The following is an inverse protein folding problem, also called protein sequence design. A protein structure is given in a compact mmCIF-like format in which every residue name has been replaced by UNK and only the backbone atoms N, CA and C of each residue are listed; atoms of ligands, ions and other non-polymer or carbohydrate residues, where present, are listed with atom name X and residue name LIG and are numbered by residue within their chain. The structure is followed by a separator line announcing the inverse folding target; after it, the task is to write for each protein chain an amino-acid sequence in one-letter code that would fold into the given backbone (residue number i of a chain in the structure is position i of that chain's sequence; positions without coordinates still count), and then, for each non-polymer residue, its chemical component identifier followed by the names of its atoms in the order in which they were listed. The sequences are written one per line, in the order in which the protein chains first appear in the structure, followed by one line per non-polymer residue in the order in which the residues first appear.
data_IF_089545716876
#
_entry.id   IF_089545716876
#
_cell.length_a   1.000
_cell.length_b   1.000
_cell.length_c   1.000
_cell.angle_alpha   90.00
_cell.angle_beta   90.00
_cell.angle_gamma   90.00
#
_symmetry.space_group_name_H-M   'P 1'
#
loop_
_entity.id
_entity.type
_entity.pdbx_description
1 polymer ?
#
# COMPACT_ATOMS: atom_id res chain seq x y z
N UNK A 1 -17.15 4.10 -26.92
CA UNK A 1 -16.23 3.15 -27.48
C UNK A 1 -15.46 4.79 -27.54
N UNK A 2 -14.71 4.95 -26.58
CA UNK A 2 -13.20 5.67 -26.56
C UNK A 2 -12.77 5.77 -28.29
N UNK A 3 -12.72 7.22 -28.41
CA UNK A 3 -12.01 6.99 -29.88
C UNK A 3 -10.30 7.08 -29.60
N UNK A 4 -9.84 6.09 -30.17
CA UNK A 4 -8.45 5.83 -30.26
C UNK A 4 -7.73 7.13 -30.89
N UNK A 5 -6.63 7.59 -29.80
CA UNK A 5 -6.00 8.92 -29.88
C UNK A 5 -4.87 8.42 -30.63
N UNK A 6 -4.44 8.60 -32.04
CA UNK A 6 -3.18 8.29 -32.47
C UNK A 6 -1.75 8.56 -31.42
N UNK A 7 -2.15 9.42 -30.84
CA UNK A 7 -0.98 9.69 -29.76
C UNK A 7 -0.77 8.76 -28.50
N UNK A 8 -2.36 8.80 -28.02
CA UNK A 8 -2.59 7.44 -27.18
C UNK A 8 -1.51 6.21 -27.23
N UNK A 9 -1.77 6.13 -28.54
CA UNK A 9 -0.89 4.68 -29.05
C UNK A 9 0.29 4.76 -28.93
N UNK A 10 0.90 6.38 -29.64
CA UNK A 10 2.54 6.11 -29.55
C UNK A 10 3.49 6.34 -28.16
N UNK A 11 2.46 6.76 -27.36
CA UNK A 11 2.86 6.71 -25.92
C UNK A 11 2.67 5.44 -25.22
N UNK A 12 1.69 4.50 -25.51
CA UNK A 12 1.40 3.51 -25.25
C UNK A 12 2.43 2.39 -25.92
N UNK A 13 3.30 2.75 -27.11
CA UNK A 13 3.70 2.10 -28.04
C UNK A 13 5.04 1.27 -27.06
N UNK A 14 5.96 2.12 -26.71
CA UNK A 14 6.98 1.10 -25.35
C UNK A 14 6.45 -0.03 -24.73
N UNK A 15 5.01 0.07 -24.42
CA UNK A 15 5.21 -0.84 -23.66
C UNK A 15 4.04 -1.72 -24.42
N UNK A 16 3.81 -2.42 -25.52
CA UNK A 16 3.29 -2.76 -26.27
C UNK A 16 3.98 -4.33 -25.95
N UNK A 17 5.28 -4.54 -25.55
CA UNK A 17 5.92 -5.91 -25.82
C UNK A 17 4.83 -6.33 -24.47
N UNK A 18 4.29 -6.01 -23.69
CA UNK A 18 3.90 -6.49 -22.36
C UNK A 18 2.19 -6.18 -22.32
N UNK A 19 1.98 -5.15 -22.92
CA UNK A 19 0.39 -4.95 -23.52
C UNK A 19 0.20 -6.30 -24.40
N UNK A 20 0.42 -6.86 -25.47
CA UNK A 20 0.21 -7.59 -26.50
C UNK A 20 0.39 -8.63 -26.05
N UNK A 21 1.18 -9.36 -24.54
CA UNK A 21 0.99 -10.64 -24.37
C UNK A 21 -0.26 -10.67 -23.49
N UNK A 22 -0.74 -12.12 -23.46
CA UNK A 22 -1.80 -12.76 -22.91
C UNK A 22 -1.70 -12.99 -21.38
N UNK A 23 -0.40 -13.27 -21.31
CA UNK A 23 0.41 -13.94 -19.58
C UNK A 23 0.46 -12.71 -18.83
N UNK A 24 0.70 -11.42 -19.23
CA UNK A 24 0.90 -10.20 -18.31
C UNK A 24 -0.27 -9.78 -17.89
N UNK A 25 -0.25 -9.33 -16.63
CA UNK A 25 -1.53 -9.29 -15.79
C UNK A 25 -1.21 -7.40 -15.24
N UNK A 26 -0.20 -7.19 -14.99
CA UNK A 26 0.49 -5.92 -14.42
C UNK A 26 1.68 -5.66 -15.36
N UNK A 27 1.82 -4.25 -15.27
CA UNK A 27 2.98 -3.36 -15.67
C UNK A 27 2.73 -2.17 -14.67
N UNK A 28 4.00 -2.00 -14.56
CA UNK A 28 4.34 -0.40 -13.26
C UNK A 28 5.50 0.25 -13.01
N UNK A 29 5.47 1.46 -13.65
CA UNK A 29 6.76 1.76 -13.53
C UNK A 29 6.68 2.04 -12.26
N UNK A 30 8.05 2.55 -11.20
CA UNK A 30 8.65 3.20 -10.61
C UNK A 30 8.78 4.26 -10.22
N UNK A 31 10.01 4.33 -11.21
CA UNK A 31 10.79 5.54 -11.80
C UNK A 31 11.92 5.22 -13.17
N UNK A 32 12.66 6.14 -13.61
CA UNK A 32 12.77 6.06 -14.75
C UNK A 32 13.75 4.85 -15.19
N UNK A 33 13.89 4.01 -15.97
CA UNK A 33 15.07 3.35 -16.69
C UNK A 33 14.48 1.54 -16.35
N UNK A 34 13.21 1.04 -16.16
CA UNK A 34 13.09 0.20 -15.26
C UNK A 34 11.34 0.23 -15.09
N UNK A 35 10.98 -1.34 -15.80
CA UNK A 35 9.44 -1.74 -15.79
C UNK A 35 9.13 -2.62 -14.72
N UNK A 36 8.44 -3.08 -14.19
CA UNK A 36 8.11 -4.38 -13.11
C UNK A 36 6.85 -5.01 -14.20
N UNK A 37 7.03 -6.08 -13.97
CA UNK A 37 5.98 -7.10 -15.01
C UNK A 37 5.59 -7.85 -14.10
N UNK A 38 4.26 -8.10 -13.87
CA UNK A 38 3.61 -9.98 -13.47
C UNK A 38 3.40 -10.27 -14.59
N UNK A 39 3.37 -11.87 -15.06
CA UNK A 39 3.69 -12.49 -16.41
C UNK A 39 3.42 -13.60 -15.75
N UNK A 40 2.03 -14.13 -15.68
CA UNK A 40 1.32 -15.77 -15.30
C UNK A 40 2.11 -17.08 -16.27
N UNK A 41 3.29 -15.99 -17.33
CA UNK A 41 3.66 -17.55 -18.06
C UNK A 41 5.05 -18.08 -17.21
N UNK A 42 5.57 -17.22 -16.47
CA UNK A 42 6.79 -17.52 -15.97
C UNK A 42 7.10 -17.74 -14.55
N UNK A 43 6.03 -17.77 -14.11
CA UNK A 43 5.59 -18.50 -12.45
C UNK A 43 4.80 -17.08 -11.82
N UNK A 44 4.78 -17.46 -10.47
CA UNK A 44 4.02 -16.16 -9.86
C UNK A 44 5.53 -15.23 -9.01
N UNK A 45 5.43 -14.12 -9.28
CA UNK A 45 6.03 -13.24 -8.88
C UNK A 45 5.55 -11.75 -9.89
N UNK A 46 6.20 -10.83 -9.55
CA UNK A 46 6.73 -9.55 -10.41
C UNK A 46 7.93 -9.25 -10.34
N UNK A 47 8.79 -9.09 -11.74
CA UNK A 47 10.23 -9.53 -12.24
C UNK A 47 10.38 -7.78 -12.79
N UNK A 48 11.54 -7.30 -12.62
CA UNK A 48 12.43 -5.50 -12.71
C UNK A 48 12.89 -6.02 -14.08
N UNK A 49 12.39 -5.28 -14.92
CA UNK A 49 12.75 -5.19 -16.23
C UNK A 49 13.29 -3.75 -16.63
N UNK A 50 15.20 -4.00 -17.21
CA UNK A 50 15.75 -2.54 -17.33
C UNK A 50 15.20 -2.38 -18.79
N UNK A 51 15.01 -0.88 -18.90
CA UNK A 51 14.13 -0.34 -19.86
C UNK A 51 14.46 1.09 -19.78
N UNK A 52 16.15 1.54 -20.52
CA UNK A 52 16.01 2.55 -20.64
C UNK A 52 15.26 3.81 -21.44
N UNK A 53 14.55 3.48 -21.89
CA UNK A 53 13.26 4.42 -23.00
C UNK A 53 12.41 4.50 -22.47
N UNK A 54 12.29 4.39 -21.12
CA UNK A 54 10.75 4.88 -20.29
C UNK A 54 11.32 6.01 -18.86
N UNK A 55 11.46 7.17 -19.53
CA UNK A 55 11.77 8.03 -18.90
C UNK A 55 10.18 8.80 -18.22
N UNK A 56 10.90 9.52 -17.21
CA UNK A 56 9.55 10.40 -16.37
C UNK A 56 8.51 11.78 -17.31
N UNK A 57 9.67 11.91 -18.53
CA UNK A 57 8.82 12.98 -19.33
C UNK A 57 7.37 11.68 -20.52
N UNK A 58 8.14 10.52 -20.79
CA UNK A 58 7.11 9.77 -21.25
C UNK A 58 5.86 9.09 -20.16
N UNK A 59 6.28 8.67 -19.42
CA UNK A 59 4.83 8.45 -18.05
C UNK A 59 4.34 9.77 -17.99
N UNK A 60 4.86 11.20 -18.25
CA UNK A 60 3.75 12.48 -17.58
C UNK A 60 3.36 12.49 -19.06
N UNK A 61 4.07 12.69 -20.20
CA UNK A 61 2.95 12.39 -21.62
C UNK A 61 1.94 11.76 -21.78
N UNK A 62 2.19 10.54 -21.54
CA UNK A 62 0.86 9.30 -21.30
C UNK A 62 -0.08 9.53 -20.46
N UNK A 63 0.23 9.83 -19.09
CA UNK A 63 -0.57 10.52 -18.20
C UNK A 63 -1.53 11.32 -18.55
N UNK A 64 -0.56 12.53 -19.05
CA UNK A 64 -2.01 13.48 -20.19
C UNK A 64 -2.57 13.32 -20.74
N UNK A 65 -2.27 11.90 -22.10
CA UNK A 65 -3.42 11.73 -22.91
C UNK A 65 -3.98 10.92 -22.84
N UNK A 66 -3.62 10.03 -21.67
CA UNK A 66 -5.07 9.38 -21.05
C UNK A 66 -6.09 10.27 -19.84
N UNK A 67 -5.66 11.45 -19.70
CA UNK A 67 -6.09 12.25 -18.98
C UNK A 67 -7.21 12.75 -20.23
N UNK A 68 -6.63 13.23 -21.47
CA UNK A 68 -7.18 13.63 -22.31
C UNK A 68 -8.67 13.04 -22.96
N UNK A 69 -8.34 11.22 -22.94
CA UNK A 69 -9.22 10.74 -23.61
C UNK A 69 -10.28 9.68 -22.46
N UNK A 70 -9.90 10.34 -21.24
CA UNK A 70 -11.33 9.86 -20.44
C UNK A 70 -11.85 11.41 -20.22
N UNK A 71 -11.54 12.12 -20.40
CA UNK A 71 -12.19 13.59 -19.96
C UNK A 71 -12.06 13.53 -18.60
N UNK A 72 -10.51 13.83 -17.99
CA UNK A 72 -9.89 14.03 -16.75
C UNK A 72 -8.96 15.11 -17.11
N UNK A 73 -7.92 15.77 -15.96
CA UNK A 73 -7.46 16.80 -15.92
C UNK A 73 -6.23 15.71 -14.89
N UNK A 74 -5.05 15.76 -15.31
CA UNK A 74 -3.87 15.62 -14.55
C UNK A 74 -2.77 16.71 -14.50
N UNK A 75 -1.74 17.18 -13.81
CA UNK A 75 -0.87 18.42 -13.50
C UNK A 75 -0.65 18.34 -11.89
N UNK A 76 0.05 19.66 -11.87
CA UNK A 76 0.43 19.40 -10.45
C UNK A 76 -0.01 19.98 -9.19
N UNK A 77 -1.30 20.30 -9.50
CA UNK A 77 -2.76 21.10 -8.68
C UNK A 77 -3.52 19.55 -8.49
N UNK A 78 -3.22 18.40 -9.46
CA UNK A 78 -3.97 17.33 -9.31
C UNK A 78 -3.44 16.66 -9.97
N UNK A 79 -2.26 16.02 -9.36
CA UNK A 79 -1.25 15.06 -9.63
C UNK A 79 -2.05 13.22 -9.52
N UNK A 80 -2.92 12.85 -8.97
CA UNK A 80 -3.26 11.44 -9.49
C UNK A 80 -4.30 11.47 -10.44
N UNK A 81 -3.87 10.27 -11.12
CA UNK A 81 -5.39 10.31 -12.01
C UNK A 81 -5.36 8.51 -11.92
N UNK A 82 -6.78 7.87 -12.20
CA UNK A 82 -7.21 6.80 -12.22
C UNK A 82 -8.09 6.53 -13.64
N UNK A 83 -7.78 5.89 -14.49
CA UNK A 83 -8.45 5.76 -16.03
C UNK A 83 -8.97 4.45 -16.23
N UNK A 84 -9.74 3.95 -17.15
CA UNK A 84 -9.78 2.79 -18.39
C UNK A 84 -8.58 3.20 -19.50
N UNK A 85 -8.10 2.39 -19.73
CA UNK A 85 -7.96 2.38 -21.11
C UNK A 85 -8.94 2.01 -22.35
N UNK A 86 -8.65 2.44 -23.44
CA UNK A 86 -9.98 1.97 -24.76
C UNK A 86 -10.14 0.00 -24.96
N UNK A 87 -8.89 -0.65 -24.29
CA UNK A 87 -8.70 -1.94 -24.56
C UNK A 87 -9.38 -2.23 -23.13
N UNK A 88 -10.16 -1.84 -22.34
CA UNK A 88 -10.25 -2.28 -20.53
C UNK A 88 -9.16 -2.01 -19.84
N UNK A 89 -8.17 -2.12 -19.81
CA UNK A 89 -6.92 -1.73 -19.03
C UNK A 89 -7.49 -0.84 -18.06
N UNK A 90 -7.10 -0.89 -16.63
CA UNK A 90 -7.12 -0.17 -15.41
C UNK A 90 -5.61 0.75 -15.52
N UNK A 91 -5.52 1.69 -15.80
CA UNK A 91 -4.32 2.62 -15.41
C UNK A 91 -4.41 3.45 -14.17
N UNK A 92 -3.52 3.54 -13.65
CA UNK A 92 -2.88 4.58 -12.19
C UNK A 92 -1.76 5.16 -12.67
N UNK A 93 -2.28 6.59 -12.66
CA UNK A 93 -0.67 7.27 -12.48
C UNK A 93 -0.69 8.71 -10.72
N UNK A 94 0.29 8.33 -10.66
CA UNK A 94 0.95 9.33 -9.32
C UNK A 94 2.26 10.33 -10.03
N UNK A 95 1.96 11.11 -9.80
CA UNK A 95 2.93 12.68 -10.05
C UNK A 95 3.12 13.31 -8.65
N UNK A 96 4.78 13.55 -8.99
CA UNK A 96 4.94 14.95 -8.08
C UNK A 96 4.18 16.51 -8.44
N UNK A 97 3.65 16.39 -7.06
CA UNK A 97 4.12 16.25 -5.57
C UNK A 97 3.37 15.11 -4.87
N UNK A 98 2.61 14.19 -5.65
CA UNK A 98 2.30 13.17 -4.68
C UNK A 98 3.27 12.14 -4.62
N UNK A 99 3.82 12.04 -5.57
CA UNK A 99 4.66 10.76 -5.29
C UNK A 99 6.24 11.54 -4.77
N UNK A 100 6.96 10.84 -4.02
CA UNK A 100 8.61 11.72 -3.66
C UNK A 100 9.46 12.09 -4.98
N UNK A 101 9.28 11.55 -5.66
CA UNK A 101 10.28 11.96 -6.74
C UNK A 101 10.17 11.90 -8.31
N UNK A 102 9.55 10.67 -9.02
CA UNK A 102 8.99 9.57 -10.42
C UNK A 102 7.74 10.29 -10.29
N UNK A 103 7.16 10.12 -11.40
CA UNK A 103 6.48 9.68 -12.23
C UNK A 103 6.31 8.01 -11.89
N UNK A 104 4.80 7.72 -11.19
CA UNK A 104 4.61 6.81 -10.74
C UNK A 104 3.30 5.83 -11.42
N UNK A 105 3.04 4.84 -12.71
CA UNK A 105 2.24 4.45 -13.30
C UNK A 105 2.10 2.94 -12.79
N UNK A 106 0.94 2.30 -12.81
CA UNK A 106 0.70 0.72 -12.61
C UNK A 106 -0.62 0.82 -13.84
N UNK A 107 0.01 -0.12 -14.48
CA UNK A 107 -1.18 -0.76 -15.84
C UNK A 107 -1.93 -2.14 -15.50
N UNK A 108 -2.90 -2.08 -14.80
CA UNK A 108 -4.03 -3.64 -14.25
C UNK A 108 -4.50 -3.75 -15.32
N UNK A 109 -4.34 -5.35 -15.95
CA UNK A 109 -5.33 -6.26 -17.09
C UNK A 109 -5.96 -6.75 -16.67
N UNK A 110 -7.21 -6.64 -17.15
CA UNK A 110 -8.87 -7.62 -16.96
C UNK A 110 -8.20 -8.61 -18.12
N UNK A 111 -8.12 -9.76 -17.39
CA UNK A 111 -8.26 -11.29 -18.33
C UNK A 111 -9.72 -11.56 -18.08
N UNK A 112 -10.07 -12.24 -18.89
CA UNK A 112 -10.44 -12.71 -19.01
C UNK A 112 -10.25 -14.49 -19.29
N UNK A 113 -9.93 -15.00 -18.34
CA UNK A 113 -9.40 -16.19 -18.32
C UNK A 113 -10.75 -17.20 -18.40
N UNK A 114 -11.19 -17.76 -18.91
CA UNK A 114 -12.36 -18.66 -18.45
C UNK A 114 -12.15 -19.87 -18.11
N UNK A 115 -12.02 -20.08 -16.91
CA UNK A 115 -10.65 -21.43 -16.41
C UNK A 115 -12.15 -22.32 -15.95
N UNK A 116 -12.06 -22.97 -15.97
CA UNK A 116 -13.21 -23.93 -15.31
C UNK A 116 -12.88 -24.59 -13.84
N UNK A 117 -13.66 -24.51 -13.20
CA UNK A 117 -13.70 -24.63 -11.45
C UNK A 117 -12.57 -25.65 -11.33
N UNK A 118 -12.55 -26.38 -11.66
CA UNK A 118 -11.24 -27.35 -11.76
C UNK A 118 -10.00 -26.80 -11.87
N UNK A 119 -10.09 -25.31 -12.36
CA UNK A 119 -8.40 -25.09 -12.42
C UNK A 119 -7.88 -24.19 -11.17
N UNK A 120 -9.28 -24.05 -10.26
CA UNK A 120 -8.61 -23.41 -8.71
C UNK A 120 -8.90 -25.05 -7.68
N UNK A 121 -8.72 -25.44 -8.23
CA UNK A 121 -8.28 -26.80 -6.86
C UNK A 121 -6.81 -27.23 -6.47
N UNK A 122 -6.46 -26.74 -5.54
CA UNK A 122 -5.51 -26.43 -4.67
C UNK A 122 -4.64 -27.82 -4.30
N UNK A 123 -5.83 -28.60 -4.20
CA UNK A 123 -6.08 -29.83 -3.20
C UNK A 123 -6.37 -29.59 -2.02
N UNK A 124 -5.96 -30.40 -0.82
CA UNK A 124 -7.19 -30.46 0.31
C UNK A 124 -6.48 -28.66 1.11
N UNK A 125 -7.61 -28.13 0.98
CA UNK A 125 -7.40 -26.87 1.92
C UNK A 125 -6.44 -27.07 3.24
N UNK A 126 -5.57 -26.57 3.09
CA UNK A 126 -4.20 -26.55 4.09
C UNK A 126 -5.65 -25.48 5.32
N UNK A 127 -5.74 -26.23 6.55
CA UNK A 127 -5.93 -25.18 7.48
C UNK A 127 -4.55 -24.62 7.73
N UNK A 128 -4.76 -23.46 8.69
CA UNK A 128 -3.49 -22.78 9.27
C UNK A 128 -2.99 -23.50 9.92
N UNK A 129 -1.60 -24.53 9.08
CA UNK A 129 -0.65 -25.23 9.41
C UNK A 129 -0.18 -24.68 11.09
N UNK A 130 -0.19 -24.96 11.96
CA UNK A 130 0.34 -24.13 13.34
C UNK A 130 1.19 -23.53 13.23
N UNK A 131 1.81 -22.74 12.83
CA UNK A 131 2.68 -21.70 12.40
C UNK A 131 3.08 -21.68 14.08
N UNK A 132 4.14 -22.04 14.48
CA UNK A 132 4.59 -21.69 16.25
C UNK A 132 5.51 -20.23 16.14
N UNK A 133 4.42 -19.28 16.75
CA UNK A 133 5.05 -18.11 16.79
C UNK A 133 5.48 -18.25 18.38
N UNK A 134 6.69 -17.64 18.02
CA UNK A 134 7.71 -17.40 19.49
C UNK A 134 6.62 -16.67 20.16
N UNK A 135 6.94 -16.96 21.75
CA UNK A 135 6.04 -16.09 22.62
C UNK A 135 6.43 -14.50 22.59
N UNK A 136 5.66 -13.72 22.26
CA UNK A 136 5.88 -11.83 22.42
C UNK A 136 6.17 -11.35 23.66
N UNK A 137 5.92 -12.34 24.99
CA UNK A 137 6.44 -11.54 26.00
C UNK A 137 7.99 -12.08 26.39
N UNK A 138 8.44 -13.08 26.13
CA UNK A 138 9.92 -13.73 25.87
C UNK A 138 11.02 -13.20 25.03
N UNK A 139 10.20 -13.47 23.84
CA UNK A 139 10.85 -13.05 22.52
C UNK A 139 10.06 -12.33 21.38
N UNK A 140 10.05 -11.03 21.68
CA UNK A 140 9.64 -10.22 21.08
C UNK A 140 9.56 -9.53 19.80
N UNK A 141 11.14 -9.75 19.54
CA UNK A 141 12.02 -9.12 18.06
C UNK A 141 11.45 -11.19 17.04
N UNK A 142 11.69 -11.57 17.94
CA UNK A 142 11.56 -12.86 17.12
C UNK A 142 10.27 -13.20 17.03
N UNK A 143 9.29 -12.91 17.71
CA UNK A 143 7.72 -12.83 17.18
C UNK A 143 7.44 -11.98 16.28
N UNK A 144 7.82 -10.47 15.92
CA UNK A 144 7.76 -9.57 15.25
C UNK A 144 8.34 -9.58 13.98
N UNK A 145 9.55 -10.99 13.83
CA UNK A 145 10.04 -11.49 12.79
C UNK A 145 9.01 -12.53 11.41
N UNK A 146 8.60 -13.16 12.94
CA UNK A 146 7.51 -14.21 11.99
C UNK A 146 6.05 -13.56 12.09
N UNK A 147 5.81 -12.62 12.65
CA UNK A 147 4.78 -12.16 12.10
C UNK A 147 4.84 -11.46 10.62
N UNK A 148 5.86 -10.24 10.54
CA UNK A 148 6.19 -10.02 9.21
C UNK A 148 6.37 -11.12 7.94
N UNK A 149 6.59 -11.95 8.57
CA UNK A 149 6.98 -13.52 7.17
C UNK A 149 5.75 -13.75 7.06
N UNK A 150 5.08 -14.16 8.25
CA UNK A 150 3.18 -14.83 7.70
C UNK A 150 2.07 -13.58 7.55
N UNK A 151 2.84 -12.59 6.89
CA UNK A 151 2.26 -11.34 6.92
C UNK A 151 0.76 -10.48 7.90
N UNK A 152 1.17 -11.00 9.16
CA UNK A 152 0.49 -10.38 9.81
C UNK A 152 0.19 -8.42 9.72
N UNK A 153 -0.70 -8.09 9.65
CA UNK A 153 -0.66 -6.76 10.13
C UNK A 153 -0.51 -6.16 11.53
N UNK A 154 0.44 -5.45 11.77
CA UNK A 154 0.69 -4.36 12.84
C UNK A 154 0.30 -3.29 12.47
N UNK A 155 0.12 -2.86 13.95
CA UNK A 155 -0.35 -1.73 14.35
C UNK A 155 0.66 -0.77 15.56
N UNK A 156 1.13 0.34 15.14
CA UNK A 156 2.44 0.67 16.43
C UNK A 156 2.27 1.71 16.83
N UNK A 157 2.10 1.45 18.06
CA UNK A 157 1.13 2.42 19.44
C UNK A 157 2.15 3.26 19.65
N UNK A 158 2.24 4.26 20.57
CA UNK A 158 3.45 5.00 21.37
C UNK A 158 2.99 6.07 21.54
N UNK A 159 3.22 6.98 22.85
CA UNK A 159 2.99 8.46 23.05
C UNK A 159 4.54 9.19 21.72
N UNK A 160 4.13 10.40 21.84
CA UNK A 160 5.12 11.20 21.50
C UNK A 160 6.61 11.13 21.72
N UNK A 161 7.58 11.28 20.51
CA UNK A 161 8.60 10.86 20.78
C UNK A 161 9.20 9.68 21.25
N UNK A 162 8.22 8.29 21.30
CA UNK A 162 8.77 6.96 21.81
C UNK A 162 9.38 6.00 20.38
N UNK A 163 9.34 7.10 19.26
CA UNK A 163 10.59 6.24 18.03
C UNK A 163 9.62 5.58 17.64
N UNK A 164 8.50 5.92 16.95
CA UNK A 164 7.81 4.73 16.05
C UNK A 164 7.65 4.90 14.68
N UNK A 165 8.01 6.06 13.64
CA UNK A 165 8.73 6.29 12.63
C UNK A 165 10.03 5.54 12.82
N UNK A 166 10.91 5.34 13.69
CA UNK A 166 12.42 4.39 13.64
C UNK A 166 11.84 3.42 13.77
N UNK A 167 11.02 2.86 14.34
CA UNK A 167 10.60 1.36 14.93
C UNK A 167 10.19 0.89 13.90
N UNK A 168 9.10 1.61 13.10
CA UNK A 168 8.29 1.44 11.56
C UNK A 168 9.67 1.22 10.29
N UNK A 169 10.49 2.13 10.55
CA UNK A 169 11.68 1.57 9.48
C UNK A 169 12.47 0.32 9.94
N UNK A 170 13.00 -0.10 11.27
CA UNK A 170 13.44 -1.34 11.79
C UNK A 170 12.32 -2.53 10.57
N UNK A 171 11.20 -2.57 11.16
CA UNK A 171 10.43 -3.12 10.51
C UNK A 171 10.14 -3.45 9.02
N UNK A 172 10.36 -2.15 8.56
CA UNK A 172 10.52 -2.38 6.56
C UNK A 172 11.44 -3.20 6.61
N UNK A 173 12.28 -2.97 6.95
CA UNK A 173 13.87 -3.97 7.22
C UNK A 173 13.70 -5.25 6.63
N UNK A 174 12.68 -6.11 7.67
CA UNK A 174 12.44 -7.59 7.64
C UNK A 174 11.14 -7.84 6.79
N UNK A 175 10.70 -6.81 5.80
CA UNK A 175 9.97 -7.28 4.63
C UNK A 175 10.68 -7.99 4.08
N UNK A 176 10.11 -8.74 3.02
CA UNK A 176 10.87 -9.77 1.77
C UNK A 176 10.94 -8.43 0.78
N UNK A 177 12.57 -8.45 0.47
CA UNK A 177 12.89 -7.62 -1.11
C UNK A 177 12.17 -8.08 -2.35
N UNK A 178 11.66 -9.54 -2.18
CA UNK A 178 10.80 -9.77 -3.85
C UNK A 178 9.09 -8.81 -3.47
N UNK A 179 8.79 -8.89 -1.99
CA UNK A 179 7.28 -7.88 -2.20
C UNK A 179 7.14 -6.50 -2.59
N UNK A 180 6.08 -6.11 -3.09
CA UNK A 180 5.69 -4.45 -3.96
C UNK A 180 5.51 -3.90 -2.02
N UNK A 181 5.88 -2.58 -2.00
CA UNK A 181 5.82 -1.91 -0.97
C UNK A 181 5.41 -0.67 -1.16
N UNK A 182 4.11 -0.53 -0.98
CA UNK A 182 3.62 1.36 -0.91
C UNK A 182 3.43 2.18 0.21
N UNK A 183 4.36 2.75 0.14
CA UNK A 183 4.50 4.25 1.16
C UNK A 183 3.39 5.38 1.13
N UNK A 184 2.56 5.43 2.32
CA UNK A 184 1.66 6.46 2.46
C UNK A 184 2.30 7.47 3.67
N UNK A 185 2.76 8.70 3.07
CA UNK A 185 3.31 9.08 4.30
C UNK A 185 2.69 10.93 4.56
N UNK A 186 2.95 11.87 5.72
CA UNK A 186 2.87 12.96 5.64
C UNK A 186 3.95 13.94 5.16
N UNK A 187 5.10 13.57 5.59
CA UNK A 187 6.73 13.69 5.46
C UNK A 187 7.41 12.65 4.87
N UNK A 188 7.70 12.55 3.84
CA UNK A 188 8.80 11.43 3.56
C UNK A 188 9.78 10.78 4.51
N UNK A 189 9.58 10.22 5.35
CA UNK A 189 10.54 9.53 6.85
C UNK A 189 11.12 8.17 6.32
N UNK A 190 9.83 7.26 6.28
CA UNK A 190 10.08 5.92 6.27
C UNK A 190 11.35 5.74 4.43
N UNK A 191 11.75 4.11 4.85
CA UNK A 191 12.79 3.76 4.19
C UNK A 191 12.65 2.36 3.72
N UNK A 192 12.30 1.86 2.92
CA UNK A 192 12.06 -0.04 2.52
C UNK A 192 13.38 0.30 1.62
N UNK A 193 14.28 -1.07 1.98
CA UNK A 193 15.33 -1.04 1.31
C UNK A 193 14.92 -1.97 -0.17
N UNK A 194 13.98 -2.89 -0.24
CA UNK A 194 13.79 -3.18 -1.39
C UNK A 194 13.44 -2.36 -2.50
N UNK A 195 13.85 -2.61 -3.90
CA UNK A 195 13.58 -2.01 -5.07
C UNK A 195 12.26 -1.76 -5.55
N UNK A 196 11.35 -2.72 -5.10
CA UNK A 196 9.81 -2.28 -6.02
C UNK A 196 9.07 -1.65 -4.61
N UNK A 197 9.41 -0.42 -4.30
CA UNK A 197 8.90 0.34 -3.61
C UNK A 197 8.49 1.36 -4.40
N UNK A 198 7.44 2.23 -3.47
CA UNK A 198 6.57 3.23 -3.92
C UNK A 198 6.32 4.17 -2.65
N UNK A 199 6.75 5.46 -3.15
CA UNK A 199 6.64 6.57 -1.77
C UNK A 199 5.63 7.55 -2.28
N UNK A 200 4.62 7.79 -1.46
CA UNK A 200 3.19 8.70 -2.07
C UNK A 200 3.38 9.71 -0.53
N UNK A 201 3.46 11.36 -0.94
CA UNK A 201 3.09 11.80 -0.10
C UNK A 201 2.33 12.74 -0.07
N UNK A 202 1.64 13.28 0.96
CA UNK A 202 0.39 13.77 1.28
C UNK A 202 1.02 15.86 1.27
N UNK A 203 -0.03 16.35 0.12
CA UNK A 203 0.42 17.90 -0.09
C UNK A 203 -0.87 18.78 0.22
N UNK A 204 -0.21 19.69 1.26
CA UNK A 204 -1.43 20.41 2.14
C UNK A 204 -1.61 21.63 1.53
N UNK A 205 -1.76 21.86 0.59
CA UNK A 205 -2.30 22.62 -0.75
C UNK A 205 -1.82 24.11 -0.07
N UNK A 206 -0.92 24.15 0.40
CA UNK A 206 -0.44 25.75 0.92
C UNK A 206 0.01 26.57 -0.44
N UNK A 207 -0.58 27.99 -0.49
CA UNK A 207 0.12 28.86 -1.26
C UNK A 207 -0.41 28.55 -3.03
N UNK A 208 -1.21 27.55 -3.13
CA UNK A 208 -1.73 27.22 -5.04
C UNK A 208 -1.30 26.39 -5.14
N UNK A 209 -0.52 25.18 -4.43
CA UNK A 209 -0.35 23.58 -4.36
C UNK A 209 -1.44 22.80 -4.24
N UNK A 210 -1.49 21.91 -5.17
CA UNK A 210 -2.06 20.90 -5.30
C UNK A 210 -2.13 20.50 -3.51
N UNK A 211 -3.48 20.05 -3.12
CA UNK A 211 -4.13 19.37 -1.66
C UNK A 211 -4.36 17.87 -1.98
N UNK A 212 -3.65 17.03 -1.89
CA UNK A 212 -3.91 15.22 -1.68
C UNK A 212 -3.35 15.17 -0.43
N UNK A 213 -4.91 14.65 0.10
CA UNK A 213 -4.77 13.58 1.33
C UNK A 213 -3.90 12.41 1.63
N UNK A 214 -3.48 11.90 2.41
CA UNK A 214 -3.39 10.57 3.10
C UNK A 214 -4.52 9.77 2.58
N UNK A 215 -5.91 10.13 2.74
CA UNK A 215 -7.12 9.01 2.16
C UNK A 215 -7.23 8.91 0.54
N UNK A 216 -6.68 10.06 -0.28
CA UNK A 216 -6.65 10.01 -1.38
C UNK A 216 -5.77 9.03 -2.02
N UNK A 217 -4.22 9.77 -1.59
CA UNK A 217 -3.24 8.61 -1.48
C UNK A 217 -3.47 6.66 -1.15
N UNK A 218 -4.22 6.39 -0.44
CA UNK A 218 -4.36 4.88 0.07
C UNK A 218 -5.27 4.63 -1.19
N UNK A 219 -6.49 5.46 -1.58
CA UNK A 219 -7.35 4.97 -2.62
C UNK A 219 -6.26 4.75 -3.99
N UNK A 220 -5.37 5.70 -4.58
CA UNK A 220 -4.34 5.29 -5.44
C UNK A 220 -3.32 4.55 -4.97
N UNK A 221 -3.32 4.10 -3.54
CA UNK A 221 -1.78 2.82 -3.35
C UNK A 221 -2.97 1.51 -3.58
N UNK A 222 -4.16 1.05 -3.77
CA UNK A 222 -4.70 0.12 -3.61
C UNK A 222 -4.80 -0.15 -5.44
N UNK A 223 -4.26 0.69 -6.43
CA UNK A 223 -4.95 0.52 -7.33
C UNK A 223 -3.25 0.32 -8.38
N UNK A 224 -2.55 0.81 -7.41
CA UNK A 224 -0.54 0.40 -7.78
C UNK A 224 -0.13 -0.80 -7.48
N UNK A 225 -1.14 -1.96 -7.40
CA UNK A 225 -0.91 -3.19 -7.25
C UNK A 225 0.59 -3.61 -5.93
N UNK A 226 -0.24 -3.23 -4.55
CA UNK A 226 0.76 -3.34 -3.39
C UNK A 226 0.71 -4.56 -2.91
N UNK A 227 1.69 -5.12 -2.40
CA UNK A 227 1.85 -6.61 -1.40
C UNK A 227 1.36 -6.49 -0.14
N UNK A 228 2.00 -5.27 0.06
CA UNK A 228 1.74 -3.96 1.66
C UNK A 228 2.03 -2.87 1.44
N UNK A 229 1.05 -2.20 1.92
CA UNK A 229 0.60 -0.73 2.34
C UNK A 229 1.16 -0.26 3.58
N UNK A 230 1.97 0.83 3.38
CA UNK A 230 2.86 1.21 4.94
C UNK A 230 2.38 2.34 4.85
N UNK A 231 1.51 2.68 5.75
CA UNK A 231 1.23 4.19 6.47
C UNK A 231 1.68 4.37 7.36
N UNK A 232 2.50 5.86 7.39
CA UNK A 232 3.37 6.62 8.46
C UNK A 232 3.06 6.67 9.60
N UNK A 233 1.40 7.39 9.82
CA UNK A 233 0.55 7.22 10.88
C UNK A 233 -1.07 7.79 10.67
N UNK A 234 -1.94 7.31 11.14
CA UNK A 234 -3.37 7.22 11.13
C UNK A 234 -3.57 8.69 11.96
N UNK A 235 -4.40 9.17 11.73
CA UNK A 235 -4.44 10.54 12.25
C UNK A 235 -6.36 10.98 11.93
N UNK A 236 -6.80 10.35 11.23
CA UNK A 236 -8.24 10.80 10.70
C UNK A 236 -8.80 9.49 9.79
N UNK A 237 -9.88 10.73 8.75
CA UNK A 237 -10.18 10.01 7.63
C UNK A 237 -9.62 8.68 7.43
N UNK A 238 -8.84 8.70 6.68
CA UNK A 238 -7.59 7.78 6.27
C UNK A 238 -7.71 6.34 7.07
N UNK A 239 -7.72 6.28 8.21
CA UNK A 239 -8.46 5.41 8.97
C UNK A 239 -9.44 4.02 8.77
N UNK A 240 -10.03 4.59 7.87
CA UNK A 240 -11.67 3.41 7.49
C UNK A 240 -11.05 3.35 6.46
N UNK A 241 -10.20 4.31 5.40
CA UNK A 241 -9.50 3.61 3.90
C UNK A 241 -8.56 2.48 4.37
N UNK A 242 -7.77 2.84 5.48
CA UNK A 242 -6.90 1.48 5.75
C UNK A 242 -7.57 0.31 6.02
N UNK A 243 -8.03 0.25 7.24
CA UNK A 243 -8.93 -0.33 7.27
C UNK A 243 -9.63 -1.89 6.75
N UNK A 244 -9.76 -0.69 5.56
CA UNK A 244 -11.13 -1.41 4.35
C UNK A 244 -9.39 -2.06 3.08
N UNK A 245 -8.84 -1.58 3.46
CA UNK A 245 -7.35 -1.72 2.38
C UNK A 245 -6.93 -3.13 3.01
N UNK A 246 -6.79 -3.53 4.06
CA UNK A 246 -6.31 -4.41 4.79
C UNK A 246 -7.18 -5.53 4.80
N UNK A 247 -8.62 -5.49 4.62
CA UNK A 247 -9.35 -6.19 4.81
C UNK A 247 -9.69 -6.58 3.13
N UNK A 248 -8.82 -6.20 2.23
CA UNK A 248 -9.56 -6.76 0.89
C UNK A 248 -8.34 -7.41 0.45
N UNK A 249 -7.30 -7.56 0.75
CA UNK A 249 -5.96 -8.50 0.15
C UNK A 249 -4.73 -7.82 0.29
N UNK A 250 -4.65 -6.87 1.32
CA UNK A 250 -3.62 -6.45 1.65
C UNK A 250 -2.81 -6.71 2.95
N UNK A 251 -2.91 -8.11 3.50
CA UNK A 251 -2.39 -8.49 4.66
C UNK A 251 -0.54 -8.25 4.72
N UNK A 252 -0.39 -8.02 6.26
CA UNK A 252 0.93 -7.57 6.75
C UNK A 252 1.31 -6.14 6.44
N UNK A 253 0.63 -5.30 6.17
CA UNK A 253 0.55 -3.75 6.05
C UNK A 253 0.35 -3.26 7.36
N UNK A 254 1.12 -1.77 7.24
CA UNK A 254 1.86 -1.31 8.61
C UNK A 254 1.15 0.12 9.10
N UNK A 255 0.92 0.26 10.51
CA UNK A 255 0.51 1.65 10.53
C UNK A 255 1.32 2.21 11.67
N UNK A 256 1.24 3.25 12.26
CA UNK A 256 1.29 3.88 13.39
C UNK A 256 0.37 4.42 14.32
N UNK A 257 0.04 4.95 15.70
CA UNK A 257 -1.32 5.44 15.76
C UNK A 257 -0.50 6.36 17.51
N UNK A 258 -1.26 7.52 17.72
CA UNK A 258 -0.93 7.70 19.17
C UNK A 258 -1.81 7.50 19.70
N UNK A 259 -1.30 6.48 20.91
CA UNK A 259 -1.87 6.03 22.04
C UNK A 259 -0.90 5.60 23.10
N UNK A 260 -1.28 5.56 24.22
CA UNK A 260 -0.83 5.34 25.40
C UNK A 260 -0.72 3.64 25.93
N UNK A 261 -1.83 3.22 25.26
CA UNK A 261 -1.70 1.90 25.74
C UNK A 261 -2.45 0.92 24.46
N UNK A 262 -2.35 -0.72 24.62
CA UNK A 262 -2.36 -1.11 23.52
C UNK A 262 -4.24 -1.30 23.14
N UNK A 263 -4.66 -1.72 24.27
CA UNK A 263 -6.07 -1.07 24.41
C UNK A 263 -6.40 0.65 23.95
N UNK A 264 -5.80 1.45 24.59
CA UNK A 264 -5.73 3.14 23.28
C UNK A 264 -5.82 2.87 22.30
N UNK A 265 -4.92 2.17 21.37
CA UNK A 265 -4.99 2.31 20.40
C UNK A 265 -5.94 1.88 19.40
N UNK A 266 -6.80 0.90 20.30
CA UNK A 266 -8.18 0.29 19.12
C UNK A 266 -9.32 1.55 19.74
N UNK A 267 -9.14 2.47 20.64
CA UNK A 267 -10.27 3.46 21.18
C UNK A 267 -9.57 4.49 20.52
N UNK A 268 -8.40 5.02 20.37
CA UNK A 268 -8.19 6.16 19.37
C UNK A 268 -8.70 5.80 18.10
N UNK A 269 -8.42 4.29 17.46
CA UNK A 269 -8.77 4.13 15.86
C UNK A 269 -10.16 4.55 15.83
N UNK A 270 -10.93 3.67 16.85
CA UNK A 270 -12.12 3.77 17.11
C UNK A 270 -12.73 5.55 16.68
N UNK A 271 -12.63 6.01 17.58
CA UNK A 271 -13.03 7.43 17.44
C UNK A 271 -12.47 8.10 16.34
N UNK A 272 -11.27 7.62 15.47
CA UNK A 272 -11.53 8.16 14.73
C UNK A 272 -12.32 7.82 13.03
N UNK A 273 -12.20 6.59 13.02
CA UNK A 273 -13.40 5.96 12.34
C UNK A 273 -15.09 6.58 12.34
N UNK A 274 -15.43 6.74 14.32
CA UNK A 274 -16.82 7.37 14.28
C UNK A 274 -16.94 8.89 13.74
N UNK A 275 -15.46 9.62 13.94
CA UNK A 275 -15.57 10.51 13.34
C UNK A 275 -16.02 10.93 11.92
N UNK A 276 -15.68 9.83 11.03
CA UNK A 276 -16.12 10.27 9.40
C UNK A 276 -17.71 9.73 9.21
N UNK A 277 -18.79 9.49 10.14
CA UNK A 277 -20.16 9.72 10.33
C UNK A 277 -19.79 8.53 9.66
N UNK A 278 -19.61 7.63 9.24
CA UNK A 278 -20.46 6.03 8.54
C UNK A 278 -21.31 5.26 9.54
N UNK A 279 -22.06 5.77 10.92
CA UNK A 279 -22.61 5.28 11.44
C UNK A 279 -22.70 3.62 12.44
N UNK A 280 -21.26 3.47 12.54
CA UNK A 280 -20.79 2.23 13.44
C UNK A 280 -20.53 3.14 14.41
N UNK A 281 -21.21 1.89 15.59
CA UNK A 281 -20.93 1.89 17.46
C UNK A 281 -19.44 2.03 17.56
N UNK A 282 -19.13 2.18 18.56
CA UNK A 282 -17.55 2.18 19.18
C UNK A 282 -17.61 0.77 19.28
N UNK A 283 -17.94 0.15 19.27
CA UNK A 283 -18.10 -1.61 20.02
C UNK A 283 -18.28 -2.16 18.70
N UNK A 284 -18.35 -1.76 17.88
CA UNK A 284 -18.37 -2.72 16.05
C UNK A 284 -17.22 -1.88 15.69
N UNK A 285 -16.96 -0.79 15.78
CA UNK A 285 -15.82 -0.43 15.11
C UNK A 285 -14.22 -1.15 15.21
N UNK A 286 -14.56 -1.40 17.07
CA UNK A 286 -13.38 -2.09 17.76
C UNK A 286 -12.97 -3.07 17.60
N UNK A 287 -14.20 -4.06 17.38
CA UNK A 287 -14.43 -5.36 16.89
C UNK A 287 -13.97 -5.77 15.20
N UNK A 288 -14.12 -4.88 14.30
CA UNK A 288 -14.05 -4.85 13.29
C UNK A 288 -12.02 -4.48 13.58
N UNK A 289 -11.59 -3.46 13.42
CA UNK A 289 -10.50 -3.31 13.54
C UNK A 289 -9.62 -4.36 14.64
N UNK A 290 -9.86 -5.14 15.58
CA UNK A 290 -9.35 -6.26 15.91
C UNK A 290 -9.47 -7.43 15.06
N UNK A 291 -10.29 -7.63 14.20
CA UNK A 291 -10.87 -8.40 13.32
C UNK A 291 -9.95 -8.65 12.26
N UNK A 292 -9.19 -7.37 11.66
CA UNK A 292 -8.38 -7.00 10.62
C UNK A 292 -6.70 -6.86 11.06
N UNK A 293 -6.82 -6.11 12.03
CA UNK A 293 -5.28 -5.65 12.50
C UNK A 293 -5.28 -7.14 13.36
N UNK A 294 -4.17 -7.79 13.05
CA UNK A 294 -3.66 -9.33 13.93
C UNK A 294 -2.63 -8.40 15.28
N UNK A 295 -1.72 -7.96 14.99
CA UNK A 295 -0.76 -7.67 16.49
C UNK A 295 -0.82 -5.73 16.69
N UNK A 296 -0.88 -5.59 18.08
CA UNK A 296 -0.69 -4.13 17.98
C UNK A 296 0.98 -4.39 18.95
N UNK A 297 1.71 -3.15 18.76
CA UNK A 297 3.15 -3.31 19.42
C UNK A 297 2.74 -1.81 19.98
N UNK A 298 3.17 -1.42 21.41
CA UNK A 298 3.33 -0.61 22.26
C UNK A 298 4.93 -0.14 22.43
N UNK A 299 5.33 0.98 21.70
CA UNK A 299 6.36 1.72 22.28
C UNK A 299 6.64 2.41 23.66
N UNK A 300 7.29 2.68 24.22
CA UNK A 300 7.24 3.51 25.48
C UNK A 300 9.01 3.44 25.84
N UNK A 301 9.46 4.16 26.69
CA UNK A 301 10.37 4.71 27.60
C UNK A 301 10.31 3.77 29.00
N UNK A 302 11.25 3.20 29.01
CA UNK A 302 11.67 2.94 30.50
C UNK A 302 12.11 4.14 31.46
N UNK A 303 12.54 3.83 32.80
CA UNK A 303 13.02 4.40 34.03
C UNK A 303 14.18 5.46 33.38
N UNK A 304 14.72 4.72 32.59
CA UNK A 304 16.19 5.48 32.16
C UNK A 304 16.33 6.27 30.91
N UNK A 305 15.18 6.13 30.10
CA UNK A 305 14.44 7.30 29.36
C UNK A 305 14.75 6.78 28.20
N UNK A 306 15.36 5.13 28.02
CA UNK A 306 15.13 4.39 27.02
C UNK A 306 14.44 3.70 26.24
N UNK A 307 14.04 3.92 24.51
CA UNK A 307 12.94 3.91 23.83
C UNK A 307 12.98 2.17 23.48
N UNK A 308 12.15 1.27 24.08
CA UNK A 308 11.69 -0.21 23.39
C UNK A 308 10.19 -0.22 23.26
N UNK A 309 10.12 -1.81 23.24
CA UNK A 309 8.67 -1.66 22.93
C UNK A 309 8.57 -2.36 24.69
N UNK A 310 6.99 -2.29 24.76
CA UNK A 310 6.63 -2.20 26.35
C UNK A 310 5.81 -2.99 26.13
N UNK A 311 5.22 -3.23 25.37
CA UNK A 311 3.83 -4.91 25.32
C UNK A 311 3.67 -4.93 24.02
N UNK A 312 3.25 -6.30 23.75
CA UNK A 312 2.88 -6.75 22.27
C UNK A 312 1.59 -7.59 23.04
N UNK A 313 0.45 -7.38 21.74
CA UNK A 313 -0.37 -8.17 21.91
C UNK A 313 -1.29 -8.72 20.71
N UNK A 314 -1.87 -9.36 20.65
CA UNK A 314 -2.88 -9.86 19.44
C UNK A 314 -4.16 -9.23 19.59
N UNK A 315 -4.42 -8.22 18.57
CA UNK A 315 -5.42 -7.39 19.00
C UNK A 315 -7.33 -8.08 19.05
N UNK A 316 -6.97 -9.22 19.15
CA UNK A 316 -8.28 -10.25 19.13
C UNK A 316 -8.17 -10.57 20.77
N UNK A 317 -7.33 -10.15 21.54
CA UNK A 317 -7.35 -10.64 22.93
C UNK A 317 -7.53 -9.23 23.41
N UNK A 318 -7.58 -7.75 23.16
CA UNK A 318 -7.70 -6.73 23.48
C UNK A 318 -9.43 -6.43 23.58
N UNK A 319 -10.32 -7.26 23.11
CA UNK A 319 -11.67 -7.56 22.88
C UNK A 319 -12.19 -7.90 23.89
#
# INVERSE_FOLDING_TARGET
MAERSVYLDAYLAPFKRWLDRDTVTEIMVNRPGEVWVEDASVGAGIRRIETPEIDDRLVQRLAEQVARVSHQGINREHPLLGATLPDGARIQFCGPPASRKHWIMAIRRHRRLDLPLDAYDTGPLAGEAGVVMPDPQTQPIAYLREAIKHRRTILISGGTSTGKTTFLNAMLGEIPEQERVVLVEDTPELKFPGENCVGLVAVKGELGEAKVTANELLQAALRLRPDRIVLGELRGEESVSFLRAINTGHPGSFSTIHANSLRGALEQLSLMVMQTGIGLTRSDTIAYAASVIDVIVQLGRDSNGKRGITQIAEAKSLI
#
